data_IF_360373839847
#
_entry.id   IF_360373839847
#
_cell.length_a   1.000
_cell.length_b   1.000
_cell.length_c   1.000
_cell.angle_alpha   90.00
_cell.angle_beta   90.00
_cell.angle_gamma   90.00
#
_symmetry.space_group_name_H-M   'P 1'
#
loop_
_entity.id
_entity.type
_entity.pdbx_description
1 polymer ?
#
# COMPACT_ATOMS: atom_id res chain seq x y z
N UNK A 1 10.00 -3.55 4.45
CA UNK A 1 9.19 -4.73 4.84
C UNK A 1 7.90 -4.45 4.82
N UNK A 2 6.87 -4.98 4.70
CA UNK A 2 5.81 -5.16 4.55
C UNK A 2 4.79 -5.40 6.14
N UNK A 3 3.40 -4.52 6.45
CA UNK A 3 3.16 -4.63 7.79
C UNK A 3 1.60 -5.10 7.15
N UNK A 4 1.06 -5.94 8.13
CA UNK A 4 -0.72 -6.35 8.09
C UNK A 4 -1.38 -6.31 9.43
N UNK A 5 -2.69 -5.65 9.43
CA UNK A 5 -2.68 -5.50 10.86
C UNK A 5 -4.26 -6.33 10.86
N UNK A 6 -4.46 -7.14 9.65
CA UNK A 6 -5.92 -8.28 9.71
C UNK A 6 -7.15 -7.39 10.66
N UNK A 7 -7.13 -6.42 10.23
CA UNK A 7 -8.60 -5.68 10.38
C UNK A 7 -9.99 -5.90 9.07
N UNK A 8 -10.87 -6.24 9.97
CA UNK A 8 -12.05 -6.73 9.80
C UNK A 8 -13.07 -5.31 8.86
N UNK A 9 -13.54 -5.74 8.01
CA UNK A 9 -14.10 -4.36 7.00
C UNK A 9 -15.37 -4.57 7.96
N UNK A 10 -16.01 -5.19 8.48
CA UNK A 10 -17.43 -5.32 9.35
C UNK A 10 -17.74 -4.18 9.90
N UNK A 11 -18.53 -3.00 9.61
CA UNK A 11 -18.64 -1.85 10.07
C UNK A 11 -18.70 -1.53 11.47
N UNK A 12 -18.86 -2.88 12.53
CA UNK A 12 -19.55 -3.02 13.92
C UNK A 12 -18.53 -1.82 14.34
N UNK A 13 -17.99 -0.48 14.45
CA UNK A 13 -17.12 0.15 15.05
C UNK A 13 -16.17 0.98 14.15
N UNK A 14 -16.36 2.07 14.21
CA UNK A 14 -15.97 3.20 13.31
C UNK A 14 -14.80 3.40 14.18
N UNK A 15 -13.75 2.43 14.13
CA UNK A 15 -12.44 2.62 14.64
C UNK A 15 -11.70 4.27 13.95
N UNK A 16 -11.39 5.21 15.15
CA UNK A 16 -11.07 6.69 14.70
C UNK A 16 -9.79 6.38 13.61
N UNK A 17 -9.81 6.91 12.90
CA UNK A 17 -8.57 7.10 11.99
C UNK A 17 -7.02 6.84 12.97
N UNK A 18 -6.72 7.83 13.32
CA UNK A 18 -5.50 7.81 14.63
C UNK A 18 -5.37 6.32 15.52
N UNK A 19 -6.40 5.43 15.33
CA UNK A 19 -6.40 4.11 16.06
C UNK A 19 -5.32 2.98 14.90
N UNK A 20 -5.84 3.19 13.62
CA UNK A 20 -5.71 2.29 12.62
C UNK A 20 -3.88 2.82 12.45
N UNK A 21 -3.77 4.20 12.21
CA UNK A 21 -2.16 4.59 11.95
C UNK A 21 -1.54 4.37 13.16
N UNK A 22 -1.85 4.45 14.44
CA UNK A 22 -0.67 4.32 15.85
C UNK A 22 -0.63 3.20 15.33
N UNK A 23 -1.51 2.05 15.24
CA UNK A 23 -1.14 0.52 15.45
C UNK A 23 -0.29 0.26 14.12
N UNK A 24 -0.40 0.46 12.73
CA UNK A 24 0.78 0.35 11.64
C UNK A 24 2.06 1.10 12.40
N UNK A 25 2.07 2.09 13.39
CA UNK A 25 3.54 3.05 13.12
C UNK A 25 4.17 2.20 14.56
N UNK A 26 3.34 1.20 15.84
CA UNK A 26 3.73 0.50 17.08
C UNK A 26 3.95 -0.76 16.22
N UNK A 27 3.54 -0.90 15.26
CA UNK A 27 4.18 -2.55 14.39
C UNK A 27 5.12 -2.72 13.81
N UNK A 28 5.31 -1.05 12.86
CA UNK A 28 6.73 -0.80 11.99
C UNK A 28 7.84 -1.02 13.24
N UNK A 29 7.62 0.09 14.17
CA UNK A 29 8.94 0.02 15.54
C UNK A 29 8.79 -1.38 16.01
N UNK A 30 8.11 -1.95 16.15
CA UNK A 30 8.47 -3.53 16.40
C UNK A 30 8.37 -4.38 15.64
N UNK A 31 8.49 -4.57 14.48
CA UNK A 31 9.29 -5.10 13.48
C UNK A 31 10.20 -5.01 13.19
N UNK A 32 11.02 -3.31 13.14
CA UNK A 32 12.14 -2.90 13.42
C UNK A 32 13.07 -3.26 14.60
N UNK A 33 12.66 -3.38 15.45
CA UNK A 33 13.42 -3.80 16.78
C UNK A 33 13.74 -5.29 16.75
N UNK A 34 12.42 -6.17 16.44
CA UNK A 34 13.10 -7.48 16.34
C UNK A 34 14.15 -8.09 15.25
N UNK A 35 13.74 -7.38 13.98
CA UNK A 35 14.94 -7.33 13.00
C UNK A 35 16.47 -7.01 13.36
N UNK A 36 16.56 -6.12 14.68
CA UNK A 36 17.48 -5.97 14.96
C UNK A 36 17.72 -6.40 16.19
N UNK A 37 17.37 -6.95 17.33
CA UNK A 37 17.59 -8.22 18.05
C UNK A 37 18.06 -9.69 17.62
N UNK A 38 17.76 -10.08 16.24
CA UNK A 38 17.93 -10.75 15.44
C UNK A 38 19.60 -10.56 14.75
N UNK A 39 19.63 -9.87 14.68
CA UNK A 39 20.56 -9.41 13.58
C UNK A 39 21.86 -9.17 14.98
N UNK A 40 21.52 -8.86 16.04
CA UNK A 40 22.02 -8.83 17.41
C UNK A 40 22.73 -9.87 17.66
N UNK A 41 21.70 -11.05 17.95
CA UNK A 41 21.49 -12.51 18.39
C UNK A 41 22.43 -13.32 17.36
N UNK A 42 22.71 -13.02 16.28
CA UNK A 42 23.04 -14.18 14.96
C UNK A 42 24.53 -13.52 14.94
N UNK A 43 25.01 -12.05 15.48
CA UNK A 43 26.31 -11.92 15.00
C UNK A 43 27.13 -11.93 16.61
N UNK A 44 26.21 -12.34 17.72
CA UNK A 44 27.08 -12.75 18.53
C UNK A 44 27.40 -14.46 19.00
N UNK A 45 25.92 -15.22 18.41
CA UNK A 45 26.62 -16.40 17.68
C UNK A 45 27.61 -16.87 16.75
N UNK A 46 27.77 -15.59 15.75
CA UNK A 46 28.58 -16.33 14.66
C UNK A 46 30.41 -15.60 15.29
N UNK A 47 30.32 -14.57 16.11
CA UNK A 47 31.23 -14.04 16.84
C UNK A 47 32.26 -12.76 15.69
N UNK A 48 30.77 -12.25 14.91
CA UNK A 48 31.20 -11.56 13.92
C UNK A 48 30.46 -9.86 14.55
N UNK A 49 30.74 -9.03 13.48
CA UNK A 49 29.91 -7.84 13.93
C UNK A 49 28.74 -7.32 13.40
N UNK A 50 27.83 -7.44 13.93
CA UNK A 50 26.27 -7.29 13.66
C UNK A 50 26.46 -6.57 12.13
N UNK A 51 25.64 -7.58 11.18
CA UNK A 51 25.50 -6.15 9.73
C UNK A 51 23.90 -5.91 10.11
N UNK A 52 23.42 -5.08 10.15
CA UNK A 52 22.52 -4.73 10.66
C UNK A 52 21.40 -4.04 9.06
N UNK A 53 21.14 -4.87 8.62
CA UNK A 53 20.32 -4.65 6.88
C UNK A 53 18.95 -4.31 7.53
N UNK A 54 18.78 -3.37 7.80
CA UNK A 54 17.56 -2.55 8.25
C UNK A 54 16.87 -2.63 7.04
N UNK A 55 15.41 -2.79 7.20
CA UNK A 55 14.29 -2.68 5.78
C UNK A 55 14.49 -1.14 5.39
N UNK A 56 14.83 -0.92 3.89
CA UNK A 56 15.24 0.19 3.27
C UNK A 56 13.38 1.04 2.89
N UNK A 57 12.57 0.20 2.83
CA UNK A 57 11.11 0.94 1.99
C UNK A 57 10.63 -0.17 3.32
N UNK A 58 9.42 0.72 4.02
CA UNK A 58 7.93 0.12 4.87
C UNK A 58 6.86 0.24 3.46
N UNK A 59 5.93 -0.76 3.54
CA UNK A 59 4.93 -1.08 2.75
C UNK A 59 3.77 -1.08 3.87
N UNK A 60 2.88 -0.10 3.95
CA UNK A 60 1.61 -0.24 4.26
C UNK A 60 0.33 -0.85 3.32
N UNK A 61 -0.32 -1.21 3.65
CA UNK A 61 -1.94 -1.41 2.67
C UNK A 61 -2.44 -0.70 2.24
N UNK A 62 -3.40 -0.99 1.64
CA UNK A 62 -4.24 -0.64 0.96
C UNK A 62 -5.45 0.31 2.24
N UNK A 63 -5.53 1.59 1.85
CA UNK A 63 -6.51 2.65 2.44
C UNK A 63 -6.08 2.47 3.71
N UNK A 64 -4.82 2.49 4.20
CA UNK A 64 -4.54 2.06 5.41
C UNK A 64 -3.66 3.88 5.90
N UNK A 65 -3.64 4.29 5.37
CA UNK A 65 -3.45 6.14 5.43
C UNK A 65 -4.44 6.67 6.35
N UNK A 66 -4.72 7.24 7.42
CA UNK A 66 -5.74 7.75 8.08
C UNK A 66 -6.32 8.69 7.72
N UNK A 67 -5.85 9.81 6.66
CA UNK A 67 -6.31 10.91 5.96
C UNK A 67 -6.29 10.98 4.95
N UNK A 68 -7.39 11.50 3.92
CA UNK A 68 -7.21 11.51 2.78
C UNK A 68 -6.51 12.78 2.79
N UNK A 69 -5.75 13.17 1.37
CA UNK A 69 -5.43 13.99 1.22
C UNK A 69 -6.19 14.94 -0.07
N UNK A 70 -6.27 16.25 0.48
CA UNK A 70 -7.45 16.94 -0.15
C UNK A 70 -6.61 17.71 -0.99
N UNK A 71 -7.24 18.32 -1.85
CA UNK A 71 -7.02 19.22 -3.11
C UNK A 71 -8.09 20.26 -3.56
N UNK A 72 -7.49 21.12 -4.27
CA UNK A 72 -8.48 21.91 -4.93
C UNK A 72 -8.87 21.26 -6.56
N UNK A 73 -9.50 21.19 -7.04
CA UNK A 73 -9.91 20.56 -8.27
C UNK A 73 -9.76 21.52 -9.35
N UNK A 74 -9.74 23.02 -9.14
CA UNK A 74 -9.66 23.92 -10.41
C UNK A 74 -7.64 24.30 -10.11
N UNK A 75 -7.51 23.81 -9.12
CA UNK A 75 -5.53 24.35 -8.95
C UNK A 75 -5.05 23.07 -8.69
N UNK A 76 -5.25 22.24 -8.62
CA UNK A 76 -4.37 21.03 -8.47
C UNK A 76 -3.85 21.34 -6.35
N UNK A 77 -4.05 22.71 -6.45
CA UNK A 77 -3.19 23.04 -5.06
C UNK A 77 -3.66 21.85 -3.81
N UNK A 78 -2.90 21.45 -3.25
CA UNK A 78 -2.99 20.62 -1.74
C UNK A 78 -3.81 21.56 -0.76
N UNK A 79 -5.04 20.82 -0.40
CA UNK A 79 -5.66 22.18 0.47
C UNK A 79 -6.02 21.13 2.12
N UNK A 80 -4.84 22.43 3.00
CA UNK A 80 -4.67 22.13 4.20
C UNK A 80 -6.26 22.27 4.93
N UNK A 81 -6.79 21.01 5.31
CA UNK A 81 -7.71 21.05 6.12
C UNK A 81 -7.83 21.39 7.38
N UNK A 82 -8.06 22.18 8.49
CA UNK A 82 -7.39 22.48 9.49
C UNK A 82 -7.44 21.59 10.41
N UNK A 83 -8.28 20.67 10.33
CA UNK A 83 -9.00 19.90 11.34
C UNK A 83 -7.53 18.59 11.25
N UNK A 84 -7.22 18.58 9.91
CA UNK A 84 -6.03 17.83 9.21
C UNK A 84 -4.62 17.64 9.59
N UNK A 85 -4.41 18.78 9.79
CA UNK A 85 -3.26 20.16 9.96
C UNK A 85 -2.61 19.66 10.92
N UNK A 86 -3.41 20.00 11.50
CA UNK A 86 -2.80 19.51 13.39
C UNK A 86 -2.69 18.04 13.75
N UNK A 87 -3.15 16.90 13.28
CA UNK A 87 -3.15 15.98 13.11
C UNK A 87 -1.89 15.05 12.53
N UNK A 88 -1.61 15.81 11.05
CA UNK A 88 -0.80 15.65 9.96
C UNK A 88 0.76 15.62 10.55
N UNK A 89 0.75 16.91 11.61
CA UNK A 89 1.75 18.12 12.00
C UNK A 89 2.45 17.18 13.11
N UNK A 90 1.49 16.52 13.84
CA UNK A 90 1.92 15.42 15.04
C UNK A 90 2.11 14.06 14.78
N UNK A 91 1.42 13.89 13.76
CA UNK A 91 1.79 12.18 13.31
C UNK A 91 2.90 12.21 12.25
N UNK A 92 3.38 13.05 11.71
CA UNK A 92 4.83 13.51 11.04
C UNK A 92 5.59 13.26 11.72
N UNK A 93 5.47 14.22 13.44
CA UNK A 93 6.77 14.34 14.02
C UNK A 93 6.81 13.11 14.54
N UNK A 94 5.85 12.09 14.74
CA UNK A 94 6.50 10.24 15.14
C UNK A 94 7.15 9.92 14.17
N UNK A 95 6.50 9.98 12.89
CA UNK A 95 6.94 9.46 12.20
C UNK A 95 8.51 9.57 11.64
N UNK A 96 8.67 10.62 11.87
CA UNK A 96 10.22 11.40 11.99
C UNK A 96 10.72 11.10 12.60
N UNK A 97 10.32 10.90 14.17
CA UNK A 97 10.88 10.07 15.69
C UNK A 97 11.30 9.15 15.45
N UNK A 98 10.67 8.29 14.32
CA UNK A 98 10.78 6.65 14.56
C UNK A 98 11.73 6.32 13.45
N UNK A 99 11.77 7.14 12.29
CA UNK A 99 12.99 7.42 11.43
C UNK A 99 14.02 8.15 11.76
N UNK A 100 14.26 9.08 13.06
CA UNK A 100 15.63 9.06 13.74
C UNK A 100 16.22 8.09 14.94
N UNK A 101 14.90 7.47 15.12
CA UNK A 101 15.41 6.95 16.38
C UNK A 101 15.79 5.23 16.38
N UNK A 102 15.17 4.64 14.97
CA UNK A 102 15.70 2.99 14.77
C UNK A 102 15.93 3.03 13.58
N UNK A 103 15.45 3.30 12.62
CA UNK A 103 16.31 3.33 11.14
C UNK A 103 15.73 4.48 9.98
N UNK A 104 16.28 5.25 9.22
CA UNK A 104 15.59 5.90 8.36
C UNK A 104 15.11 5.00 6.81
N UNK A 105 13.67 5.10 6.86
CA UNK A 105 13.12 4.60 5.41
C UNK A 105 11.81 4.85 4.87
N UNK A 106 11.77 4.55 3.53
CA UNK A 106 10.75 5.20 1.96
C UNK A 106 9.13 4.30 2.92
N UNK A 107 8.81 5.18 2.72
CA UNK A 107 6.63 4.70 3.24
C UNK A 107 6.34 4.69 1.97
N UNK A 108 5.73 3.25 2.00
CA UNK A 108 4.99 3.33 0.49
C UNK A 108 3.36 2.92 1.41
N UNK A 109 2.45 3.35 0.80
CA UNK A 109 1.21 3.42 1.39
C UNK A 109 -0.27 3.28 0.81
N UNK A 110 -0.90 2.64 0.80
CA UNK A 110 -2.45 3.16 0.47
C UNK A 110 -2.91 4.37 1.14
N UNK A 111 -3.67 5.48 0.23
CA UNK A 111 -3.68 6.64 0.56
C UNK A 111 -5.33 7.01 -0.47
N UNK A 112 -6.02 7.99 0.16
CA UNK A 112 -7.05 8.45 -0.75
C UNK A 112 -6.76 9.74 -0.74
N UNK A 113 -6.75 10.46 -2.29
CA UNK A 113 -6.61 11.96 -2.83
C UNK A 113 -8.20 12.15 -2.88
N UNK A 114 -8.60 13.13 -2.20
CA UNK A 114 -9.57 14.09 -2.79
C UNK A 114 -9.58 15.46 -2.98
N UNK A 115 -10.09 15.82 -4.50
CA UNK A 115 -10.02 16.77 -5.21
C UNK A 115 -11.43 17.54 -4.90
N UNK A 116 -11.69 18.63 -4.19
CA UNK A 116 -12.55 19.04 -3.94
C UNK A 116 -12.99 20.81 -5.54
N UNK A 117 -14.24 20.64 -5.40
CA UNK A 117 -14.96 21.69 -6.19
C UNK A 117 -14.40 23.34 -5.06
N UNK A 118 -14.68 23.78 -6.21
CA UNK A 118 -14.91 25.57 -5.44
C UNK A 118 -16.10 26.06 -4.19
N UNK A 119 -17.08 24.66 -4.27
CA UNK A 119 -18.20 24.69 -3.39
C UNK A 119 -17.94 24.06 -2.54
N UNK A 120 -16.73 23.50 -2.13
CA UNK A 120 -16.25 22.01 -0.88
C UNK A 120 -16.77 21.07 -1.56
N UNK A 121 -17.21 20.63 -2.50
CA UNK A 121 -17.93 19.02 -2.70
C UNK A 121 -16.91 18.36 -3.16
N UNK A 122 -16.79 17.20 -3.35
CA UNK A 122 -15.58 16.01 -3.78
C UNK A 122 -16.20 15.97 -5.33
N UNK A 123 -15.48 16.76 -6.21
CA UNK A 123 -15.58 16.74 -7.50
C UNK A 123 -14.76 15.09 -8.50
N UNK A 124 -13.74 14.84 -7.26
CA UNK A 124 -12.63 13.40 -7.97
C UNK A 124 -12.37 13.09 -6.57
N UNK A 125 -12.16 11.18 -6.50
CA UNK A 125 -11.41 10.90 -5.71
C UNK A 125 -10.47 9.53 -6.01
N UNK A 126 -9.58 9.78 -5.48
CA UNK A 126 -8.63 8.46 -6.15
C UNK A 126 -7.98 7.54 -4.90
N UNK A 127 -8.29 6.56 -5.16
CA UNK A 127 -7.62 5.17 -4.16
C UNK A 127 -6.05 5.39 -4.89
N UNK A 128 -4.95 5.70 -4.09
CA UNK A 128 -3.49 5.79 -4.39
C UNK A 128 -2.69 5.14 -3.81
N UNK A 129 -1.57 4.22 -4.61
CA UNK A 129 -0.03 4.09 -3.79
C UNK A 129 0.73 5.01 -3.83
N UNK A 130 0.96 5.63 -2.43
CA UNK A 130 1.78 6.94 -2.62
C UNK A 130 2.99 6.45 -1.72
N UNK A 131 4.27 7.10 -2.55
CA UNK A 131 5.18 7.30 -1.77
C UNK A 131 5.48 8.28 -1.18
N UNK A 132 6.31 8.18 0.09
CA UNK A 132 6.67 9.34 0.93
C UNK A 132 8.57 9.09 1.57
N UNK A 133 9.23 9.79 0.82
CA UNK A 133 10.63 9.76 0.98
C UNK A 133 11.52 10.35 2.12
N UNK A 134 10.78 11.25 2.87
CA UNK A 134 10.97 12.29 3.82
C UNK A 134 9.64 12.77 4.42
N UNK A 135 9.36 14.12 4.63
CA UNK A 135 7.84 14.67 4.60
C UNK A 135 6.47 14.69 4.09
N UNK A 136 5.23 14.71 4.25
CA UNK A 136 4.34 14.72 3.20
C UNK A 136 4.14 15.58 2.10
N UNK A 137 5.26 16.03 1.78
CA UNK A 137 5.31 17.85 1.22
C UNK A 137 6.03 16.80 -0.04
N UNK A 138 6.86 15.64 0.21
CA UNK A 138 7.76 14.60 -1.18
C UNK A 138 6.38 13.47 -1.15
N UNK A 139 5.50 13.86 -1.12
CA UNK A 139 4.21 12.30 -1.50
C UNK A 139 3.89 12.64 -2.84
N UNK A 140 4.61 11.57 -3.44
CA UNK A 140 4.00 10.75 -5.16
C UNK A 140 3.45 9.89 -5.04
N UNK A 141 1.65 10.28 -5.10
CA UNK A 141 0.52 9.44 -5.81
C UNK A 141 0.88 9.11 -7.06
N UNK A 142 0.05 7.60 -6.97
CA UNK A 142 0.18 7.23 -7.92
C UNK A 142 -1.49 6.53 -8.42
N UNK A 143 -2.17 6.89 -8.89
CA UNK A 143 -3.68 6.87 -8.82
C UNK A 143 -4.58 5.11 -9.83
N UNK A 144 -4.91 4.62 -8.62
CA UNK A 144 -5.44 2.93 -9.48
C UNK A 144 -6.15 3.50 -10.69
N UNK A 145 -5.98 2.66 -11.46
CA UNK A 145 -6.76 2.54 -13.16
C UNK A 145 -7.70 1.70 -13.03
N UNK A 146 -7.57 0.65 -12.83
CA UNK A 146 -7.88 -0.55 -12.75
C UNK A 146 -9.25 -0.75 -11.47
N UNK A 147 -10.44 -0.10 -11.85
CA UNK A 147 -11.09 0.28 -10.31
C UNK A 147 -12.06 -0.80 -10.44
N UNK A 148 -12.58 -1.24 -9.12
CA UNK A 148 -13.67 -3.13 -9.00
C UNK A 148 -15.11 -2.41 -9.43
N UNK A 149 -15.49 -2.75 -10.48
CA UNK A 149 -16.86 -2.19 -10.91
C UNK A 149 -18.36 -2.84 -9.53
N UNK A 150 -19.00 -1.75 -9.24
CA UNK A 150 -20.11 -1.88 -8.03
C UNK A 150 -19.20 -2.05 -6.84
N UNK A 151 -17.23 -1.83 -6.42
CA UNK A 151 -17.40 -1.85 -5.05
C UNK A 151 -16.45 -0.65 -4.90
N UNK A 152 -15.99 -0.04 -5.97
CA UNK A 152 -15.20 1.21 -6.19
C UNK A 152 -15.89 2.23 -7.34
N UNK A 153 -17.00 2.05 -8.23
CA UNK A 153 -17.20 2.85 -8.84
C UNK A 153 -18.96 2.11 -9.31
N UNK A 154 -19.76 2.72 -9.94
CA UNK A 154 -20.80 2.37 -10.16
C UNK A 154 -21.09 2.54 -11.69
N UNK A 155 -21.07 1.60 -13.02
CA UNK A 155 -20.68 1.43 -14.37
C UNK A 155 -22.16 2.63 -14.73
N UNK A 156 -22.00 3.61 -15.83
CA UNK A 156 -23.01 4.14 -16.24
C UNK A 156 -23.55 4.71 -15.90
N UNK A 157 -23.40 5.21 -14.31
CA UNK A 157 -24.45 5.96 -13.48
C UNK A 157 -24.70 7.12 -13.75
N UNK A 158 -24.09 8.02 -14.36
CA UNK A 158 -24.24 9.63 -15.34
C UNK A 158 -24.76 9.10 -16.77
N UNK A 159 -25.51 8.10 -17.03
CA UNK A 159 -26.18 7.96 -18.06
C UNK A 159 -27.52 7.41 -17.51
N UNK A 160 -27.54 6.55 -16.30
CA UNK A 160 -28.47 6.24 -15.08
C UNK A 160 -28.15 6.15 -13.71
N UNK A 161 -28.72 7.53 -13.65
CA UNK A 161 -28.52 7.73 -11.99
C UNK A 161 -29.14 7.33 -11.03
N UNK A 162 -30.76 6.19 -11.41
CA UNK A 162 -31.15 5.35 -10.75
C UNK A 162 -30.49 3.99 -9.92
N UNK A 163 -29.38 3.95 -10.58
CA UNK A 163 -28.58 2.78 -10.79
C UNK A 163 -27.77 2.66 -9.21
N UNK A 164 -27.39 3.99 -8.83
CA UNK A 164 -26.99 4.16 -7.69
C UNK A 164 -27.45 4.12 -6.58
N UNK A 165 -28.74 4.54 -6.57
CA UNK A 165 -29.52 4.40 -5.33
C UNK A 165 -30.90 2.91 -5.30
N UNK A 166 -30.53 2.35 -6.50
CA UNK A 166 -31.16 0.88 -6.91
C UNK A 166 -29.86 -0.17 -5.76
N UNK A 167 -28.59 0.40 -6.34
CA UNK A 167 -27.35 -0.62 -5.81
C UNK A 167 -27.34 -0.26 -4.38
N UNK A 168 -27.56 0.93 -3.68
CA UNK A 168 -27.48 1.18 -2.36
C UNK A 168 -28.62 0.50 -1.75
N UNK A 169 -29.74 0.75 -2.12
CA UNK A 169 -30.92 0.03 -1.50
C UNK A 169 -31.01 -1.65 -1.15
N UNK A 170 -29.83 -2.05 -2.47
CA UNK A 170 -29.99 -3.18 -2.82
C UNK A 170 -28.75 -4.09 -1.56
N UNK A 171 -27.19 -3.43 -1.80
CA UNK A 171 -26.41 -3.43 -0.76
C UNK A 171 -26.71 -2.98 0.72
N UNK A 172 -28.06 -2.62 1.24
CA UNK A 172 -28.40 -1.73 2.34
C UNK A 172 -26.76 -1.04 2.71
N UNK A 173 -26.35 -0.64 2.46
CA UNK A 173 -25.08 0.26 2.68
C UNK A 173 -25.02 1.63 1.30
N UNK A 174 -24.91 2.87 1.62
CA UNK A 174 -24.07 3.57 0.80
C UNK A 174 -22.34 2.61 0.57
N UNK A 175 -22.52 3.33 -0.93
CA UNK A 175 -21.12 3.01 -1.43
C UNK A 175 -20.42 4.37 -0.52
N UNK A 176 -19.20 4.09 -0.50
CA UNK A 176 -18.13 4.64 -0.02
C UNK A 176 -17.69 5.88 -1.16
N UNK A 177 -16.58 6.36 -1.20
CA UNK A 177 -15.96 7.33 -2.22
C UNK A 177 -16.49 6.45 -3.44
N UNK A 178 -16.79 7.36 -4.25
CA UNK A 178 -16.69 6.94 -6.15
C UNK A 178 -15.95 7.01 -6.67
N UNK A 179 -14.53 6.08 -7.14
CA UNK A 179 -13.00 6.34 -7.21
C UNK A 179 -13.15 6.74 -8.77
N UNK A 180 -12.12 7.88 -9.12
CA UNK A 180 -12.19 8.10 -10.51
C UNK A 180 -10.57 7.54 -10.67
N UNK A 181 -11.37 6.57 -12.22
CA UNK A 181 -9.54 5.62 -12.55
C UNK A 181 -8.32 6.50 -12.86
N UNK A 182 -8.11 6.39 -12.08
CA UNK A 182 -5.99 6.43 -12.42
C UNK A 182 -6.05 6.74 -13.92
N UNK A 183 -5.23 7.18 -15.16
CA UNK A 183 -4.61 7.40 -16.12
C UNK A 183 -3.23 6.94 -16.67
N UNK A 184 -2.34 6.77 -15.92
CA UNK A 184 -0.65 6.61 -15.48
C UNK A 184 -0.12 5.63 -15.18
N UNK A 185 0.35 5.23 -16.58
CA UNK A 185 1.14 3.49 -16.38
C UNK A 185 2.87 3.92 -16.38
N UNK A 186 3.13 4.81 -15.47
CA UNK A 186 4.56 4.92 -16.05
C UNK A 186 5.26 4.75 -13.79
N UNK A 187 6.36 3.86 -14.37
CA UNK A 187 6.66 3.25 -12.94
C UNK A 187 6.97 4.38 -11.71
N UNK A 188 7.40 4.94 -10.58
CA UNK A 188 7.14 5.79 -10.03
C UNK A 188 9.11 5.41 -9.53
N UNK A 189 9.74 6.01 -9.84
CA UNK A 189 11.19 5.94 -9.37
C UNK A 189 11.72 6.24 -7.76
N UNK A 190 12.19 5.20 -6.91
CA UNK A 190 12.27 5.24 -5.66
C UNK A 190 13.58 4.52 -5.40
N UNK A 191 13.94 5.85 -4.52
CA UNK A 191 15.66 5.35 -4.49
C UNK A 191 15.67 3.87 -3.42
N UNK A 192 16.72 3.17 -3.88
CA UNK A 192 17.30 1.53 -2.83
C UNK A 192 16.86 2.21 -1.64
N UNK A 193 17.53 2.68 -1.06
CA UNK A 193 17.55 3.44 0.55
C UNK A 193 17.51 5.03 0.45
N UNK A 194 17.14 5.30 2.13
CA UNK A 194 16.94 7.06 1.58
C UNK A 194 18.29 7.70 1.35
N UNK A 195 18.14 8.97 0.63
CA UNK A 195 19.07 9.13 0.57
C UNK A 195 20.51 8.74 -0.79
N UNK A 196 19.75 7.57 -1.07
CA UNK A 196 20.81 6.71 -2.14
C UNK A 196 19.98 7.63 -3.62
N UNK A 197 21.21 7.90 -4.75
CA UNK A 197 21.29 8.42 -5.74
C UNK A 197 20.09 7.44 -6.90
N UNK A 198 21.13 6.21 -6.50
CA UNK A 198 20.31 4.79 -7.11
C UNK A 198 18.84 4.88 -6.96
N UNK A 199 18.05 4.39 -7.82
CA UNK A 199 16.66 4.30 -7.96
C UNK A 199 16.30 3.16 -8.44
N UNK A 200 14.87 2.61 -8.05
CA UNK A 200 14.47 1.35 -8.52
C UNK A 200 12.87 1.68 -8.77
N UNK A 201 12.97 1.56 -10.39
CA UNK A 201 11.25 1.85 -10.92
C UNK A 201 10.63 1.12 -9.99
N UNK A 202 9.27 1.46 -9.61
CA UNK A 202 8.54 1.20 -8.38
C UNK A 202 7.08 1.44 -9.91
N UNK A 203 7.07 -0.34 -9.47
CA UNK A 203 5.42 -0.79 -10.71
C UNK A 203 4.70 -0.81 -9.51
N UNK A 204 3.37 0.77 -9.39
CA UNK A 204 2.87 0.99 -8.21
C UNK A 204 1.36 -0.12 -8.70
N UNK A 205 0.94 -0.95 -7.87
CA UNK A 205 -0.30 -1.59 -7.69
C UNK A 205 -1.16 -1.57 -6.64
N UNK A 206 -2.48 -1.10 -7.17
CA UNK A 206 -4.02 -1.27 -5.82
C UNK A 206 -4.09 -2.30 -5.94
N UNK A 207 -4.36 -3.33 -4.88
CA UNK A 207 -5.31 -4.75 -4.94
C UNK A 207 -5.80 -5.30 -5.92
N UNK A 208 -6.63 -5.27 -6.64
CA UNK A 208 -7.58 -6.10 -8.33
C UNK A 208 -6.05 -5.63 -9.31
N UNK A 209 -5.58 -4.98 -9.41
CA UNK A 209 -4.42 -4.46 -10.32
C UNK A 209 -3.86 -5.03 -10.72
N UNK A 210 -3.07 -6.01 -9.74
CA UNK A 210 -1.78 -6.72 -9.79
C UNK A 210 -2.26 -8.32 -10.50
N UNK A 211 -4.27 -8.61 -11.00
CA UNK A 211 -4.86 -9.56 -11.41
C UNK A 211 -4.97 -9.27 -12.86
N UNK A 212 -4.49 -8.07 -13.41
CA UNK A 212 -4.70 -7.43 -15.01
C UNK A 212 -3.78 -7.04 -15.77
N UNK A 213 -3.02 -8.43 -16.34
CA UNK A 213 -1.46 -8.23 -16.40
C UNK A 213 -1.53 -7.69 -18.20
N UNK A 214 -2.46 -7.48 -18.50
CA UNK A 214 -2.18 -6.01 -19.69
C UNK A 214 -1.92 -4.99 -19.21
N UNK A 215 -2.53 -4.26 -18.07
CA UNK A 215 -2.24 -3.31 -17.57
C UNK A 215 -1.07 -3.04 -16.57
N UNK A 216 -0.82 -3.95 -16.04
CA UNK A 216 0.70 -4.35 -15.49
C UNK A 216 1.99 -4.66 -16.52
N UNK A 217 1.73 -4.81 -17.44
CA UNK A 217 2.71 -4.60 -18.74
C UNK A 217 3.16 -3.45 -19.19
N UNK A 218 2.16 -2.64 -19.32
CA UNK A 218 2.26 -1.13 -19.35
C UNK A 218 3.19 -0.11 -19.24
N UNK A 219 3.36 -0.88 -17.55
CA UNK A 219 4.73 -0.06 -16.67
C UNK A 219 6.10 -0.59 -17.30
N UNK A 220 6.22 -1.60 -17.51
CA UNK A 220 7.04 -2.30 -17.26
C UNK A 220 8.48 -1.69 -18.35
N UNK A 221 9.81 -1.24 -18.04
CA UNK A 221 10.64 -0.81 -18.63
C UNK A 221 12.24 -1.31 -18.71
N UNK A 222 13.33 -0.94 -18.92
CA UNK A 222 14.15 -1.81 -19.39
C UNK A 222 14.64 -1.06 -17.64
N UNK A 223 15.18 -0.87 -17.44
CA UNK A 223 15.62 -0.31 -16.11
C UNK A 223 15.35 -0.91 -14.40
N UNK A 224 15.75 -1.38 -13.74
CA UNK A 224 15.25 -2.49 -12.88
C UNK A 224 14.18 -2.21 -12.02
N UNK A 225 13.37 -2.94 -11.99
CA UNK A 225 12.01 -3.01 -11.45
C UNK A 225 11.44 -3.86 -10.29
N UNK A 226 10.72 -3.37 -9.75
CA UNK A 226 10.02 -4.08 -8.79
C UNK A 226 8.14 -3.38 -8.10
N UNK A 227 7.84 -4.50 -8.36
CA UNK A 227 5.99 -4.82 -8.52
C UNK A 227 5.42 -4.30 -6.91
N UNK A 228 5.08 -2.87 -6.27
CA UNK A 228 4.66 -3.05 -5.15
C UNK A 228 3.09 -3.27 -5.26
N UNK A 229 2.31 -3.72 -4.53
CA UNK A 229 0.99 -4.18 -4.63
C UNK A 229 0.72 -3.76 -3.07
N UNK A 230 -0.45 -2.85 -2.85
CA UNK A 230 -1.00 -2.18 -1.64
C UNK A 230 -2.27 -3.20 -1.61
N UNK A 231 -3.23 -3.68 -0.75
CA UNK A 231 -4.27 -4.50 -0.74
C UNK A 231 -5.34 -4.65 0.37
N UNK A 232 -6.33 -4.84 -0.15
CA UNK A 232 -7.12 -4.90 1.50
C UNK A 232 -8.21 -6.27 0.92
N UNK A 233 -8.00 -7.79 1.30
CA UNK A 233 -8.90 -8.73 0.96
C UNK A 233 -9.76 -8.81 1.63
N UNK A 234 -10.25 -7.93 2.75
CA UNK A 234 -11.18 -8.08 3.65
C UNK A 234 -12.57 -8.56 2.99
N UNK A 235 -12.44 -8.02 1.67
CA UNK A 235 -14.24 -8.02 0.62
C UNK A 235 -14.08 -9.83 0.68
N UNK A 236 -13.35 -10.80 0.62
CA UNK A 236 -13.31 -11.70 0.16
C UNK A 236 -13.51 -12.66 1.56
N UNK A 237 -13.64 -11.88 2.62
CA UNK A 237 -13.91 -12.88 4.46
C UNK A 237 -12.25 -13.47 4.23
N UNK A 238 -12.68 -15.31 5.08
CA UNK A 238 -11.59 -15.71 5.27
C UNK A 238 -12.29 -16.99 4.09
N UNK A 239 -12.28 -17.12 3.15
CA UNK A 239 -12.29 -17.96 1.95
C UNK A 239 -11.35 -18.00 1.11
N UNK A 240 -11.51 -19.04 0.63
CA UNK A 240 -9.87 -19.36 -0.75
C UNK A 240 -9.69 -18.24 -1.72
N UNK A 241 -10.51 -17.41 -2.15
CA UNK A 241 -10.27 -16.09 -2.68
C UNK A 241 -9.05 -15.32 -2.49
N UNK A 242 -8.69 -15.25 -0.94
CA UNK A 242 -7.60 -14.44 -0.90
C UNK A 242 -6.36 -15.43 -1.35
N UNK A 243 -6.55 -16.37 -1.27
CA UNK A 243 -4.88 -17.62 -2.02
C UNK A 243 -5.03 -17.55 -3.34
N UNK A 244 -6.53 -17.29 -3.89
CA UNK A 244 -6.24 -17.25 -5.63
C UNK A 244 -5.99 -15.60 -5.60
N UNK A 245 -6.18 -14.74 -5.36
CA UNK A 245 -5.69 -13.57 -5.64
C UNK A 245 -4.21 -13.08 -5.75
N UNK A 246 -3.46 -13.50 -4.45
CA UNK A 246 -2.09 -13.29 -4.77
C UNK A 246 -1.12 -14.71 -5.34
N UNK A 247 -2.27 -15.60 -5.87
CA UNK A 247 -1.47 -16.39 -6.61
C UNK A 247 -1.60 -16.61 -8.34
N UNK A 248 -2.46 -15.24 -8.50
CA UNK A 248 -2.77 -14.69 -9.78
C UNK A 248 -1.85 -13.31 -9.96
N UNK A 249 -1.17 -12.65 -8.99
CA UNK A 249 -0.63 -12.08 -8.44
C UNK A 249 1.19 -12.85 -8.96
N UNK A 250 1.09 -13.68 -8.59
CA UNK A 250 2.50 -14.27 -8.78
C UNK A 250 3.10 -14.74 -10.40
N UNK A 251 1.70 -15.06 -11.27
CA UNK A 251 1.46 -15.02 -12.15
C UNK A 251 2.36 -13.86 -13.09
N UNK A 252 2.23 -12.40 -12.36
CA UNK A 252 2.76 -11.08 -12.75
C UNK A 252 4.26 -11.26 -12.81
N UNK A 253 4.53 -11.63 -11.67
CA UNK A 253 6.82 -11.94 -11.61
C UNK A 253 6.97 -12.95 -12.54
N UNK A 254 6.30 -14.20 -13.08
CA UNK A 254 6.64 -14.67 -13.89
C UNK A 254 6.40 -14.49 -15.56
N UNK A 255 5.64 -13.39 -15.35
CA UNK A 255 5.53 -13.00 -17.14
C UNK A 255 6.36 -11.93 -17.50
N UNK A 256 6.27 -10.85 -16.54
CA UNK A 256 7.11 -9.82 -16.66
C UNK A 256 8.83 -10.25 -16.02
N UNK A 257 8.95 -11.03 -15.33
CA UNK A 257 10.46 -11.31 -14.80
C UNK A 257 10.93 -10.34 -13.86
N UNK A 258 9.96 -9.97 -12.91
CA UNK A 258 9.86 -8.93 -11.81
C UNK A 258 9.30 -9.32 -10.42
N UNK A 259 10.11 -9.03 -9.24
CA UNK A 259 9.94 -8.91 -7.98
C UNK A 259 8.57 -8.40 -7.80
N UNK A 260 7.63 -8.92 -6.83
CA UNK A 260 6.96 -8.89 -6.27
C UNK A 260 6.73 -8.49 -4.77
N UNK A 261 6.30 -7.57 -4.01
CA UNK A 261 5.76 -7.57 -2.34
C UNK A 261 4.71 -7.04 -2.57
N UNK A 262 3.72 -7.59 -1.81
CA UNK A 262 2.62 -7.64 -1.94
C UNK A 262 2.15 -7.55 -0.45
N UNK A 263 1.50 -5.92 0.33
CA UNK A 263 1.13 -5.99 1.81
C UNK A 263 -0.46 -6.00 1.80
N UNK A 264 -0.94 -6.74 2.49
CA UNK A 264 -2.44 -6.99 2.76
C UNK A 264 -2.71 -6.37 3.98
N UNK A 265 -4.04 -5.38 4.43
CA UNK A 265 -4.25 -5.05 5.09
C UNK A 265 -5.30 -6.48 5.83
N UNK A 266 -5.42 -7.44 5.44
CA UNK A 266 -6.19 -8.77 5.90
C UNK A 266 -6.16 -9.77 4.75
N UNK A 267 -5.70 -11.09 4.30
CA UNK A 267 -5.03 -11.90 3.45
C UNK A 267 -4.19 -11.98 3.37
N UNK A 268 -3.37 -12.25 2.47
CA UNK A 268 -2.08 -12.95 2.08
C UNK A 268 -0.84 -11.66 1.55
N UNK A 269 0.24 -11.21 3.19
CA UNK A 269 1.10 -10.47 2.72
C UNK A 269 2.49 -11.46 1.95
N UNK A 270 3.05 -11.20 0.60
CA UNK A 270 3.71 -12.02 0.48
C UNK A 270 4.69 -11.05 -0.13
N UNK A 271 6.39 -11.82 -0.54
CA UNK A 271 7.21 -11.44 -1.07
C UNK A 271 7.66 -12.46 -2.34
N UNK A 272 7.30 -12.37 -3.35
CA UNK A 272 7.59 -13.26 -4.65
C UNK A 272 9.68 -12.76 -5.34
N UNK A 273 10.01 -13.84 -6.08
CA UNK A 273 10.84 -13.79 -6.86
C UNK A 273 10.04 -13.66 -7.96
N UNK A 274 11.36 -12.89 -9.31
CA UNK A 274 10.82 -12.94 -10.62
C UNK A 274 10.34 -14.20 -11.17
N UNK A 275 10.33 -15.44 -10.96
CA UNK A 275 10.03 -16.87 -11.23
C UNK A 275 9.13 -17.44 -10.43
N UNK A 276 7.86 -16.04 -9.66
CA UNK A 276 6.62 -16.70 -8.79
C UNK A 276 7.34 -17.29 -7.81
N UNK A 277 8.54 -17.76 -7.41
CA UNK A 277 8.89 -18.14 -6.08
C UNK A 277 8.03 -17.57 -4.94
N UNK A 278 7.93 -17.80 -4.01
CA UNK A 278 7.67 -17.16 -2.53
C UNK A 278 9.26 -16.97 -1.63
N UNK A 279 9.63 -16.17 -1.62
CA UNK A 279 10.70 -15.54 -0.52
C UNK A 279 10.35 -15.46 0.56
N UNK A 280 9.13 -14.91 1.31
CA UNK A 280 8.31 -14.82 2.67
C UNK A 280 7.45 -14.40 2.02
N UNK A 281 5.88 -14.94 3.38
CA UNK A 281 4.82 -14.58 3.75
C UNK A 281 4.49 -14.24 4.76
N UNK A 282 4.02 -14.00 5.38
CA UNK A 282 2.89 -13.79 6.56
C UNK A 282 1.79 -14.54 7.25
N UNK A 283 2.28 -15.68 7.88
CA UNK A 283 1.56 -16.29 8.08
C UNK A 283 1.77 -16.71 10.08
N UNK A 284 0.65 -16.97 10.88
CA UNK A 284 0.58 -17.43 12.11
C UNK A 284 1.13 -18.88 12.12
N UNK A 285 1.43 -19.55 13.44
CA UNK A 285 2.00 -20.39 13.37
C UNK A 285 0.78 -21.96 13.08
N UNK A 286 -0.62 -21.67 12.43
CA UNK A 286 -0.99 -22.66 11.83
C UNK A 286 -0.89 -22.89 10.92
N UNK A 287 -0.34 -21.69 9.96
CA UNK A 287 -0.69 -21.09 8.43
C UNK A 287 -1.47 -20.31 8.16
N UNK A 288 -2.10 -19.92 9.34
CA UNK A 288 -3.29 -18.84 8.36
C UNK A 288 -2.63 -17.27 8.20
N UNK A 289 -3.08 -17.07 7.16
CA UNK A 289 -2.64 -15.62 6.92
C UNK A 289 -3.31 -14.52 6.91
N UNK A 290 -4.24 -14.99 7.82
CA UNK A 290 -5.55 -14.21 9.12
C UNK A 290 -5.16 -13.33 10.10
N UNK A 291 -3.67 -12.91 9.70
CA UNK A 291 -2.53 -12.86 11.30
C UNK A 291 -2.23 -11.26 11.01
N UNK A 292 -2.17 -11.01 12.42
CA UNK A 292 -1.33 -9.47 12.76
C UNK A 292 -0.01 -9.76 12.69
N UNK A 293 1.14 -8.84 11.99
CA UNK A 293 2.18 -8.78 11.65
C UNK A 293 2.96 -8.42 11.02
N UNK A 294 4.47 -8.36 11.26
CA UNK A 294 5.09 -7.82 9.54
C UNK A 294 6.05 -8.72 8.96
N UNK A 295 6.40 -9.33 7.92
CA UNK A 295 6.94 -9.55 6.64
C UNK A 295 8.50 -8.63 6.07
N UNK A 296 9.69 -9.35 6.56
CA UNK A 296 10.94 -8.50 6.46
C UNK A 296 11.19 -9.44 5.01
N UNK A 297 11.40 -9.26 3.81
CA UNK A 297 12.25 -9.85 2.94
C UNK A 297 13.21 -9.05 1.81
N UNK A 298 14.57 -9.47 1.46
CA UNK A 298 15.07 -8.98 0.48
C UNK A 298 15.16 -9.48 -0.64
N UNK A 299 14.38 -8.66 -1.89
CA UNK A 299 14.13 -9.07 -3.34
C UNK A 299 15.09 -8.50 -4.50
N UNK A 300 14.98 -9.73 -4.85
CA UNK A 300 16.46 -9.43 -6.46
C UNK A 300 15.53 -8.43 -7.28
N UNK A 301 16.31 -7.24 -7.22
CA UNK A 301 15.74 -6.45 -8.74
C UNK A 301 16.75 -6.32 -10.19
N UNK A 302 15.84 -7.17 -10.70
CA UNK A 302 16.47 -7.47 -12.04
C UNK A 302 16.05 -6.55 -13.09
N UNK A 303 16.72 -6.55 -13.96
CA UNK A 303 16.20 -5.85 -15.76
C UNK A 303 16.06 -6.72 -16.11
N UNK A 304 15.01 -7.15 -17.08
CA UNK A 304 14.94 -7.95 -18.48
C UNK A 304 16.16 -7.82 -19.44
N UNK A 305 17.00 -8.84 -19.57
CA UNK A 305 17.67 -8.75 -20.87
C UNK A 305 16.63 -9.03 -22.00
#
# INVERSE_FOLDING_TARGET
MAVQLNLSQRKNGIRQPGSIYRALLDMTEQGMLDLQNRALEQAVKNGAEASLDMPAWVIWPESSFPISTFYRDSTGERFPNQDNVNFLSAEEDYVQALRNGICNFILLTGTDDIYLSDEGRVARAYNCLTVFEGDYSTARPHAKAMLVPFGEYIPMRETFPFLEKAFEASAGTAMGLNYTPGRSSSPVPVPIRPGSSSTVGVIPLVCFEDVVGSWVRRFVRQEPQLMVNVTNDGWFNRSCANEQHWRNAAFRCIELRRSMVRAANTGVSVALAPNGAVIADLRDSSGSPFTRGVMAATLPVGCTK
#
